data_IF_055975072966
#
_entry.id   IF_055975072966
#
_cell.length_a   1.000
_cell.length_b   1.000
_cell.length_c   1.000
_cell.angle_alpha   90.00
_cell.angle_beta   90.00
_cell.angle_gamma   90.00
#
_symmetry.space_group_name_H-M   'P 1'
#
loop_
_entity.id
_entity.type
_entity.pdbx_description
1 polymer ?
#
# COMPACT_ATOMS: atom_id res chain seq x y z
N UNK A 1 -24.35 14.62 -20.99
CA UNK A 1 -22.84 13.37 -21.79
C UNK A 1 -21.86 14.70 -21.83
N UNK A 2 -20.68 14.13 -21.22
CA UNK A 2 -19.70 15.11 -20.78
C UNK A 2 -18.41 14.13 -21.83
N UNK A 3 -17.37 14.42 -22.04
CA UNK A 3 -16.21 13.88 -22.95
C UNK A 3 -14.94 14.69 -23.09
N UNK A 4 -13.92 14.32 -21.95
CA UNK A 4 -12.50 14.34 -22.75
C UNK A 4 -11.92 13.85 -23.67
N UNK A 5 -11.19 14.25 -24.70
CA UNK A 5 -9.92 13.80 -25.81
C UNK A 5 -8.58 14.74 -25.61
N UNK A 6 -7.89 14.05 -25.54
CA UNK A 6 -6.80 14.54 -25.88
C UNK A 6 -5.06 13.57 -25.69
N UNK A 7 -4.02 14.22 -25.28
CA UNK A 7 -3.10 13.78 -24.45
C UNK A 7 -2.68 13.22 -23.30
N UNK A 8 -2.77 12.56 -22.52
CA UNK A 8 -2.42 13.20 -20.90
C UNK A 8 -0.95 12.10 -20.49
N UNK A 9 -0.35 12.63 -19.97
CA UNK A 9 1.06 12.81 -19.63
C UNK A 9 1.06 11.65 -18.42
N UNK A 10 1.94 10.51 -18.55
CA UNK A 10 2.54 9.27 -17.94
C UNK A 10 4.15 9.05 -17.57
N UNK A 11 4.38 9.06 -16.16
CA UNK A 11 5.41 8.59 -16.13
C UNK A 11 4.99 7.40 -14.54
N UNK A 12 5.83 6.30 -14.58
CA UNK A 12 5.68 5.24 -14.28
C UNK A 12 4.30 4.42 -14.04
N UNK A 13 4.28 4.52 -15.88
CA UNK A 13 2.67 3.67 -16.21
C UNK A 13 1.05 3.96 -15.65
N UNK A 14 1.14 5.18 -14.86
CA UNK A 14 -0.04 5.60 -13.96
C UNK A 14 -0.75 7.08 -14.47
N UNK A 15 -2.08 6.92 -14.37
CA UNK A 15 -3.05 8.10 -14.29
C UNK A 15 -4.19 7.89 -13.33
N UNK A 16 -4.43 8.41 -12.67
CA UNK A 16 -5.61 8.75 -11.51
C UNK A 16 -7.10 9.03 -12.08
N UNK A 17 -7.76 8.70 -11.02
CA UNK A 17 -8.92 9.68 -10.64
C UNK A 17 -8.84 9.67 -9.21
N UNK A 18 -9.52 10.80 -9.09
CA UNK A 18 -9.09 10.51 -7.75
C UNK A 18 -10.96 11.92 -7.16
N UNK A 19 -11.73 11.77 -6.47
CA UNK A 19 -13.00 12.48 -5.70
C UNK A 19 -12.47 12.45 -4.38
N UNK A 20 -11.79 12.25 -3.80
CA UNK A 20 -11.36 12.67 -2.68
C UNK A 20 -10.44 14.06 -2.16
N UNK A 21 -11.49 15.03 -1.20
CA UNK A 21 -11.19 16.20 -0.91
C UNK A 21 -9.34 16.48 -0.58
N UNK A 22 -8.92 15.50 -0.34
CA UNK A 22 -7.39 14.92 0.49
C UNK A 22 -6.69 15.26 -0.92
N UNK A 23 -7.25 15.14 -2.37
CA UNK A 23 -6.40 15.05 -3.26
C UNK A 23 -5.02 13.63 -3.34
N UNK A 24 -4.80 12.91 -2.46
CA UNK A 24 -4.40 11.82 -2.44
C UNK A 24 -4.11 11.26 -3.42
N UNK A 25 -3.27 10.64 -4.52
CA UNK A 25 -3.31 9.36 -5.47
C UNK A 25 -3.20 8.67 -5.08
N UNK A 26 -4.39 7.09 -5.18
CA UNK A 26 -3.91 5.61 -4.56
C UNK A 26 -2.78 5.04 -4.49
N UNK A 27 -2.07 4.26 -3.78
CA UNK A 27 -1.19 3.76 -3.58
C UNK A 27 -1.67 2.41 -5.03
N UNK A 28 -0.65 1.73 -5.38
CA UNK A 28 -0.82 0.27 -6.34
C UNK A 28 -1.12 -0.15 -5.58
N UNK A 29 -0.46 -0.61 -4.57
CA UNK A 29 -0.48 -2.19 -3.48
C UNK A 29 -2.17 -1.74 -3.08
N UNK A 30 -2.40 -0.65 -2.93
CA UNK A 30 -3.86 -0.56 -2.20
C UNK A 30 -4.84 -0.40 -3.24
N UNK A 31 -4.55 0.19 -4.23
CA UNK A 31 -5.62 0.81 -5.29
C UNK A 31 -6.45 -0.97 -6.26
N UNK A 32 -5.31 -2.10 -5.78
CA UNK A 32 -5.40 -3.38 -6.87
C UNK A 32 -6.24 -4.27 -5.74
N UNK A 33 -5.77 -4.42 -4.25
CA UNK A 33 -6.25 -5.19 -2.91
C UNK A 33 -7.26 -5.87 -3.25
N UNK A 34 -7.21 -6.66 -3.45
CA UNK A 34 -8.66 -7.97 -3.57
C UNK A 34 -8.99 -8.27 -5.18
N UNK A 35 -8.24 -7.37 -6.03
CA UNK A 35 -9.11 -7.44 -7.56
C UNK A 35 -8.59 -8.51 -8.67
N UNK A 36 -9.13 -9.00 -9.50
CA UNK A 36 -8.74 -10.00 -10.70
C UNK A 36 -8.41 -8.91 -11.34
N UNK A 37 -8.78 -7.92 -11.92
CA UNK A 37 -8.23 -6.92 -12.91
C UNK A 37 -6.65 -6.27 -12.30
N UNK A 38 -5.82 -6.18 -13.00
CA UNK A 38 -4.87 -5.40 -12.68
C UNK A 38 -4.50 -4.39 -14.16
N UNK A 39 -5.51 -4.00 -14.62
CA UNK A 39 -5.69 -2.59 -15.03
C UNK A 39 -6.32 -1.07 -14.37
N UNK A 40 -6.71 -1.32 -14.31
CA UNK A 40 -7.99 -0.75 -13.45
C UNK A 40 -8.34 -0.83 -11.98
N UNK A 41 -7.19 -0.35 -11.12
CA UNK A 41 -7.57 -0.33 -9.63
C UNK A 41 -8.73 0.69 -9.06
N UNK A 42 -9.59 -0.02 -8.30
CA UNK A 42 -10.18 0.37 -7.86
C UNK A 42 -11.03 0.13 -6.05
N UNK A 43 -9.94 -0.78 -5.66
CA UNK A 43 -10.56 -1.04 -4.34
C UNK A 43 -10.50 0.23 -3.40
N UNK A 44 -9.79 1.27 -3.40
CA UNK A 44 -9.62 2.74 -2.60
C UNK A 44 -10.62 3.43 -2.90
N UNK A 45 -11.44 3.79 -2.29
CA UNK A 45 -12.96 4.44 -2.21
C UNK A 45 -12.64 5.75 -2.68
N UNK A 46 -13.20 6.45 -3.47
CA UNK A 46 -12.94 7.62 -4.18
C UNK A 46 -12.07 7.81 -5.00
N UNK A 47 -10.95 6.76 -5.51
CA UNK A 47 -10.10 6.75 -6.37
C UNK A 47 -9.48 5.06 -7.49
N UNK A 48 -9.46 5.65 -8.55
CA UNK A 48 -9.00 5.17 -9.53
C UNK A 48 -7.59 4.78 -9.70
N UNK A 49 -6.95 3.96 -10.00
CA UNK A 49 -5.33 3.74 -10.60
C UNK A 49 -5.52 3.09 -11.81
N UNK A 50 -4.85 3.93 -13.16
CA UNK A 50 -5.03 3.42 -14.56
C UNK A 50 -3.51 2.87 -14.69
N UNK A 51 -3.53 1.90 -15.27
CA UNK A 51 -2.07 1.54 -15.78
C UNK A 51 -2.12 1.48 -17.11
N UNK A 52 -1.22 2.26 -17.47
CA UNK A 52 -0.51 1.74 -19.29
C UNK A 52 0.92 1.05 -19.23
N UNK A 53 0.67 0.85 -20.65
CA UNK A 53 1.66 0.20 -21.57
C UNK A 53 2.89 0.87 -21.64
N UNK A 54 2.99 2.12 -21.47
CA UNK A 54 4.12 3.41 -21.64
C UNK A 54 4.09 3.42 -20.38
N UNK A 55 5.81 3.59 -20.32
CA UNK A 55 6.60 4.08 -18.68
C UNK A 55 6.41 5.28 -18.83
N UNK A 56 6.90 5.96 -19.63
CA UNK A 56 6.97 7.89 -19.71
C UNK A 56 7.02 8.16 -21.14
N UNK A 57 5.88 9.36 -21.24
CA UNK A 57 5.50 9.76 -21.79
C UNK A 57 4.12 10.61 -21.91
N UNK A 58 3.71 10.61 -23.49
CA UNK A 58 2.14 11.15 -24.24
C UNK A 58 1.71 9.52 -24.16
N UNK A 59 0.10 9.51 -24.16
CA UNK A 59 -0.93 8.47 -24.49
C UNK A 59 -1.98 9.07 -24.66
N UNK A 60 -2.47 8.43 -25.74
CA UNK A 60 -4.05 9.24 -26.38
C UNK A 60 -4.87 8.42 -25.11
N UNK A 61 -5.41 9.77 -24.89
CA UNK A 61 -6.60 9.08 -23.63
C UNK A 61 -8.20 9.83 -24.15
N UNK A 62 -9.14 9.16 -24.14
CA UNK A 62 -10.62 9.56 -23.66
C UNK A 62 -11.40 9.42 -22.51
N UNK A 63 -11.86 10.27 -22.07
CA UNK A 63 -12.90 9.64 -21.33
C UNK A 63 -13.97 10.08 -21.49
N UNK A 64 -14.91 9.45 -21.01
CA UNK A 64 -16.72 9.73 -21.32
C UNK A 64 -17.49 9.39 -19.83
N UNK A 65 -18.49 10.27 -19.77
CA UNK A 65 -19.38 10.34 -18.93
C UNK A 65 -20.99 9.81 -19.33
N UNK A 66 -21.35 8.66 -19.23
CA UNK A 66 -22.76 8.29 -20.52
C UNK A 66 -23.87 8.21 -19.53
N UNK A 67 -24.99 8.45 -20.02
CA UNK A 67 -26.46 7.81 -18.65
C UNK A 67 -26.53 6.83 -19.02
N UNK A 68 -25.23 5.75 -19.80
CA UNK A 68 -25.99 3.84 -19.52
C UNK A 68 -25.02 3.46 -19.92
N UNK A 69 -24.89 2.34 -19.90
CA UNK A 69 -23.87 1.55 -20.18
C UNK A 69 -23.43 1.58 -21.85
N UNK A 70 -21.99 1.64 -22.52
CA UNK A 70 -21.85 1.91 -23.73
C UNK A 70 -21.66 0.70 -24.18
N UNK A 71 -22.00 0.19 -25.66
CA UNK A 71 -21.75 -0.90 -26.70
C UNK A 71 -20.20 -1.20 -26.34
N UNK A 72 -19.98 -2.59 -26.20
CA UNK A 72 -18.24 -2.77 -26.32
C UNK A 72 -18.01 -2.81 -28.01
N UNK A 73 -17.26 -2.23 -28.09
CA UNK A 73 -16.32 -1.70 -29.10
C UNK A 73 -15.24 -2.82 -28.99
N UNK A 74 -15.04 -3.78 -30.28
CA UNK A 74 -14.44 -5.30 -30.50
C UNK A 74 -12.97 -4.46 -31.19
N UNK A 75 -12.78 -3.00 -31.18
CA UNK A 75 -11.37 -2.65 -31.85
C UNK A 75 -10.37 -2.69 -30.12
N UNK A 76 -10.70 -2.78 -29.23
CA UNK A 76 -10.13 -2.42 -27.98
C UNK A 76 -9.50 -3.55 -27.44
N UNK A 77 -8.00 -3.73 -27.52
CA UNK A 77 -7.43 -5.08 -27.75
C UNK A 77 -7.68 -5.99 -25.47
N UNK A 78 -7.96 -4.94 -24.76
CA UNK A 78 -8.02 -4.72 -23.52
C UNK A 78 -8.75 -3.90 -22.85
N UNK A 79 -9.90 -4.55 -22.25
CA UNK A 79 -11.06 -4.11 -21.66
C UNK A 79 -11.12 -5.10 -20.45
N UNK A 80 -11.16 -4.10 -19.22
CA UNK A 80 -11.53 -4.13 -17.60
C UNK A 80 -12.79 -3.56 -17.34
N UNK A 81 -13.69 -3.61 -16.25
CA UNK A 81 -14.55 -2.89 -15.89
C UNK A 81 -14.69 -3.42 -14.39
N UNK A 82 -14.65 -2.45 -13.33
CA UNK A 82 -14.73 -1.79 -12.08
C UNK A 82 -15.82 -1.00 -11.62
N UNK A 83 -16.46 -1.27 -10.58
CA UNK A 83 -16.75 -0.26 -9.61
C UNK A 83 -16.54 1.82 -9.10
N UNK A 84 -17.09 1.83 -9.10
CA UNK A 84 -16.24 3.55 -8.72
C UNK A 84 -17.53 4.36 -8.29
N UNK A 85 -17.00 5.00 -6.86
CA UNK A 85 -18.33 5.87 -5.66
C UNK A 85 -17.42 6.96 -5.58
N UNK A 86 -17.81 8.38 -6.65
CA UNK A 86 -17.16 9.64 -6.22
C UNK A 86 -17.32 10.36 -4.50
N UNK A 87 -16.36 10.60 -3.88
CA UNK A 87 -16.59 10.87 -2.77
C UNK A 87 -16.70 12.36 -2.22
N UNK A 88 -16.53 13.28 -3.84
CA UNK A 88 -17.26 14.57 -3.27
C UNK A 88 -17.82 14.94 -4.59
N UNK A 89 -18.40 16.01 -4.73
CA UNK A 89 -19.12 17.02 -5.69
C UNK A 89 -17.84 17.26 -6.95
N UNK A 90 -16.52 17.27 -6.75
CA UNK A 90 -15.50 17.18 -7.77
C UNK A 90 -14.46 15.88 -7.72
N UNK A 91 -14.34 15.39 -8.88
CA UNK A 91 -13.56 14.13 -9.65
C UNK A 91 -12.91 14.54 -10.46
N UNK A 92 -11.90 14.40 -10.69
CA UNK A 92 -10.53 15.04 -11.61
C UNK A 92 -9.93 13.20 -12.02
N UNK A 93 -9.57 13.47 -13.24
CA UNK A 93 -8.33 12.87 -14.15
C UNK A 93 -7.02 13.32 -13.70
N UNK A 94 -6.22 12.98 -13.37
CA UNK A 94 -5.13 13.34 -12.84
C UNK A 94 -3.72 12.84 -13.16
N UNK A 95 -2.81 13.20 -13.71
CA UNK A 95 -1.42 12.67 -13.84
C UNK A 95 -0.36 12.91 -12.29
N UNK A 96 0.76 11.56 -13.01
CA UNK A 96 1.22 11.67 -11.96
C UNK A 96 1.67 12.92 -11.40
N UNK A 97 2.15 12.72 -9.58
CA UNK A 97 2.51 14.07 -9.06
C UNK A 97 1.41 15.07 -9.51
N UNK A 98 0.41 14.59 -9.86
CA UNK A 98 -0.34 16.35 -9.91
C UNK A 98 -0.31 17.45 -10.52
N UNK A 99 0.88 16.96 -11.57
CA UNK A 99 1.31 17.59 -12.48
C UNK A 99 0.37 18.54 -13.53
N UNK A 100 -1.09 17.76 -14.19
CA UNK A 100 -1.77 18.28 -14.70
C UNK A 100 -2.88 17.43 -13.95
N UNK A 101 -4.49 17.93 -14.30
CA UNK A 101 -5.63 17.89 -13.98
C UNK A 101 -6.66 17.81 -14.61
N UNK A 102 -8.27 17.30 -15.08
CA UNK A 102 -9.05 17.49 -15.49
C UNK A 102 -10.36 17.16 -15.12
N UNK A 103 -11.39 18.22 -14.60
CA UNK A 103 -12.33 17.94 -14.04
C UNK A 103 -13.51 17.03 -14.78
N UNK A 104 -14.09 16.25 -14.03
CA UNK A 104 -14.70 14.85 -14.67
C UNK A 104 -16.42 15.04 -14.17
N UNK A 105 -17.24 15.43 -15.05
CA UNK A 105 -18.64 15.76 -14.81
C UNK A 105 -19.18 13.95 -14.25
N UNK A 106 -18.91 13.94 -13.17
CA UNK A 106 -19.50 13.16 -11.94
C UNK A 106 -19.83 13.38 -10.93
N UNK A 107 -21.07 12.43 -10.07
CA UNK A 107 -22.22 13.22 -9.28
C UNK A 107 -21.62 12.46 -7.88
N UNK A 108 -21.46 13.05 -6.57
CA UNK A 108 -21.84 12.67 -5.82
C UNK A 108 -22.96 11.65 -5.49
N UNK A 109 -22.64 10.26 -4.20
CA UNK A 109 -23.86 10.14 -4.10
C UNK A 109 -24.10 9.18 -5.21
N UNK A 110 -23.45 9.00 -6.60
CA UNK A 110 -24.26 7.94 -7.28
C UNK A 110 -22.93 6.78 -7.76
N UNK A 111 -23.65 5.62 -7.74
CA UNK A 111 -22.81 4.36 -8.00
C UNK A 111 -22.65 4.46 -9.41
N UNK A 112 -21.36 4.34 -9.91
CA UNK A 112 -20.91 4.28 -11.12
C UNK A 112 -20.29 2.91 -11.48
N UNK A 113 -20.44 2.97 -12.94
CA UNK A 113 -19.43 1.41 -13.25
C UNK A 113 -18.77 1.80 -14.36
N UNK A 114 -17.35 1.72 -13.97
CA UNK A 114 -16.37 2.13 -15.03
C UNK A 114 -15.68 1.14 -15.89
N UNK A 115 -15.57 1.74 -17.25
CA UNK A 115 -14.91 0.45 -18.46
C UNK A 115 -13.66 1.22 -18.72
N UNK A 116 -12.62 0.79 -18.44
CA UNK A 116 -11.61 0.74 -19.12
C UNK A 116 -11.19 -0.01 -20.18
N UNK A 117 -10.52 0.65 -21.25
CA UNK A 117 -9.87 0.53 -22.25
C UNK A 117 -8.70 0.54 -22.59
N UNK A 118 -7.78 -0.37 -23.37
CA UNK A 118 -6.38 -0.32 -23.66
C UNK A 118 -6.36 -0.68 -24.95
N UNK A 119 -5.60 -0.34 -26.11
CA UNK A 119 -5.07 -0.87 -27.04
C UNK A 119 -3.42 -0.46 -27.40
N UNK A 120 -2.42 -1.50 -28.14
CA UNK A 120 -0.90 -0.56 -28.31
C UNK A 120 -0.32 -1.22 -26.93
N UNK A 121 -0.64 -1.74 -25.81
CA UNK A 121 -0.14 -1.86 -24.34
C UNK A 121 1.60 -2.48 -24.75
N UNK A 122 1.70 -3.54 -25.33
CA UNK A 122 2.87 -4.30 -25.80
C UNK A 122 4.27 -3.57 -26.59
N UNK A 123 3.55 -3.17 -27.15
CA UNK A 123 4.82 -2.14 -28.20
C UNK A 123 5.13 -0.59 -27.09
N UNK A 124 4.08 -0.21 -26.39
CA UNK A 124 4.05 0.81 -25.47
C UNK A 124 5.26 0.64 -24.59
N UNK A 125 4.88 -0.59 -23.75
CA UNK A 125 5.77 -1.34 -22.96
C UNK A 125 7.11 -1.38 -23.20
N UNK A 126 7.12 -1.66 -24.33
CA UNK A 126 8.63 -2.25 -24.96
C UNK A 126 9.64 -0.88 -25.46
N UNK A 127 8.68 0.03 -26.11
CA UNK A 127 9.48 1.55 -26.00
C UNK A 127 10.03 2.12 -24.83
N UNK A 128 9.56 1.64 -23.75
CA UNK A 128 9.77 2.66 -22.33
C UNK A 128 9.02 4.04 -22.40
N UNK A 129 9.84 4.61 -23.04
CA UNK A 129 9.81 6.21 -23.03
C UNK A 129 9.77 6.63 -25.03
N UNK A 130 8.67 7.01 -24.71
CA UNK A 130 8.21 8.47 -25.80
C UNK A 130 8.77 9.64 -25.63
N UNK A 131 8.75 9.91 -27.03
CA UNK A 131 8.97 11.58 -26.96
C UNK A 131 7.95 12.70 -27.46
N UNK A 132 7.92 13.57 -27.25
CA UNK A 132 6.66 14.51 -27.74
C UNK A 132 6.29 14.46 -29.56
N UNK A 133 7.94 14.65 -30.39
CA UNK A 133 7.67 14.36 -31.48
C UNK A 133 7.06 12.74 -32.52
N UNK A 134 7.47 11.76 -30.96
CA UNK A 134 7.11 10.91 -31.92
C UNK A 134 5.48 10.32 -32.05
N UNK A 135 5.16 9.11 -32.67
CA UNK A 135 3.72 8.66 -32.58
C UNK A 135 3.36 8.22 -31.82
N UNK A 136 2.31 8.15 -31.39
CA UNK A 136 1.45 7.66 -29.99
C UNK A 136 1.18 6.14 -30.13
N UNK A 137 1.76 5.22 -29.14
CA UNK A 137 2.00 4.32 -29.59
C UNK A 137 0.83 3.34 -28.69
N UNK A 138 0.14 3.84 -28.13
CA UNK A 138 -0.76 3.11 -26.89
C UNK A 138 -2.31 4.07 -26.98
N UNK A 139 -3.34 4.12 -26.38
CA UNK A 139 -4.45 4.45 -26.10
C UNK A 139 -5.45 3.69 -25.52
N UNK A 140 -6.32 4.78 -24.81
CA UNK A 140 -7.11 4.77 -23.55
C UNK A 140 -8.20 5.25 -23.77
N UNK A 141 -9.57 4.31 -23.44
CA UNK A 141 -10.59 5.18 -23.57
C UNK A 141 -11.03 4.28 -21.76
N UNK A 142 -11.46 5.83 -20.90
CA UNK A 142 -12.02 5.78 -19.47
C UNK A 142 -14.16 6.11 -19.80
N UNK A 143 -14.55 4.96 -19.40
CA UNK A 143 -15.93 5.28 -19.38
C UNK A 143 -16.71 5.16 -18.03
N UNK A 144 -17.42 5.63 -18.11
CA UNK A 144 -18.25 5.52 -16.46
C UNK A 144 -20.13 5.77 -17.13
N UNK A 145 -20.83 5.10 -16.63
CA UNK A 145 -22.50 5.09 -16.37
C UNK A 145 -23.28 4.63 -15.42
N UNK A 146 -24.01 5.47 -14.58
CA UNK A 146 -24.91 4.76 -13.25
C UNK A 146 -25.22 3.32 -13.72
N UNK A 147 -24.41 2.41 -12.36
CA UNK A 147 -25.29 1.28 -12.38
C UNK A 147 -24.83 0.70 -10.77
N UNK A 148 -25.42 0.45 -10.86
CA UNK A 148 -24.88 -0.73 -8.73
C UNK A 148 -23.41 -1.65 -9.00
N UNK A 149 -22.79 -1.45 -7.87
CA UNK A 149 -21.40 -1.73 -7.70
C UNK A 149 -21.56 -3.35 -8.22
N UNK A 150 -20.44 -3.92 -8.44
CA UNK A 150 -20.35 -4.78 -8.59
C UNK A 150 -18.59 -5.68 -9.06
N UNK A 151 -18.85 -6.64 -8.32
CA UNK A 151 -17.22 -6.62 -8.50
C UNK A 151 -16.40 -6.54 -9.82
N UNK A 152 -14.90 -6.23 -9.74
CA UNK A 152 -14.73 -6.46 -10.82
C UNK A 152 -14.15 -7.76 -11.83
N UNK A 153 -14.30 -7.11 -13.26
CA UNK A 153 -14.38 -8.38 -14.82
C UNK A 153 -13.20 -7.85 -15.07
N UNK A 154 -12.54 -8.97 -16.01
CA UNK A 154 -11.89 -8.79 -17.10
C UNK A 154 -12.57 -9.43 -18.18
N UNK A 155 -13.20 -8.23 -18.93
CA UNK A 155 -13.73 -8.45 -20.39
C UNK A 155 -13.01 -9.13 -21.54
N UNK A 156 -11.92 -8.44 -21.85
CA UNK A 156 -11.00 -8.56 -23.01
C UNK A 156 -9.33 -8.87 -21.77
N UNK A 157 -8.77 -9.35 -22.64
CA UNK A 157 -7.18 -9.43 -22.29
C UNK A 157 -6.79 -10.41 -23.78
N UNK A 158 -5.71 -9.17 -24.59
CA UNK A 158 -5.11 -10.27 -25.46
C UNK A 158 -3.30 -9.68 -25.20
N UNK A 159 -2.56 -8.38 -24.56
CA UNK A 159 -1.34 -8.47 -24.52
C UNK A 159 -0.80 -9.35 -23.39
N UNK A 160 0.74 -9.00 -23.76
CA UNK A 160 1.57 -9.90 -22.53
C UNK A 160 1.54 -8.73 -21.09
N UNK A 161 1.55 -7.31 -21.32
CA UNK A 161 2.00 -6.84 -20.29
C UNK A 161 -0.02 -6.28 -19.91
N UNK A 162 -1.13 -6.73 -20.24
CA UNK A 162 -1.90 -6.61 -19.41
C UNK A 162 -2.52 -8.09 -18.73
N UNK A 163 -1.89 -9.27 -19.36
CA UNK A 163 -1.56 -10.57 -18.56
C UNK A 163 -0.78 -10.51 -17.19
N UNK A 164 0.40 -10.08 -17.31
CA UNK A 164 1.42 -9.57 -15.75
C UNK A 164 0.84 -9.19 -15.57
N UNK A 165 0.10 -7.55 -15.79
CA UNK A 165 -0.38 -6.76 -14.46
C UNK A 165 -1.91 -7.59 -13.85
N UNK A 166 -3.07 -8.35 -14.77
CA UNK A 166 -3.94 -9.40 -13.78
C UNK A 166 -3.31 -10.47 -12.73
N UNK A 167 -2.36 -10.90 -12.95
CA UNK A 167 -1.28 -11.63 -12.46
C UNK A 167 -1.04 -11.39 -11.34
N UNK A 168 -0.06 -10.06 -11.35
CA UNK A 168 0.04 -8.93 -10.25
C UNK A 168 -1.05 -8.86 -9.21
N UNK A 169 -2.15 -8.29 -9.80
CA UNK A 169 -3.20 -7.99 -9.27
C UNK A 169 -3.71 -8.95 -8.11
N UNK A 170 -3.99 -10.31 -9.11
CA UNK A 170 -4.31 -11.46 -8.03
C UNK A 170 -3.80 -11.48 -6.97
N UNK A 171 -2.29 -11.03 -7.10
CA UNK A 171 -1.38 -11.47 -5.84
C UNK A 171 -1.52 -10.31 -4.86
N UNK A 172 -1.99 -9.37 -5.01
CA UNK A 172 -2.44 -8.45 -3.85
C UNK A 172 -3.31 -9.21 -2.78
N UNK A 173 -3.06 -8.75 -1.42
CA UNK A 173 -3.76 -9.13 -0.90
C UNK A 173 -4.47 -8.08 -0.35
N UNK A 174 -6.15 -9.18 -0.48
CA UNK A 174 -7.33 -7.51 -0.16
C UNK A 174 -7.02 -7.45 1.14
N UNK A 175 -6.86 -5.99 1.02
CA UNK A 175 -7.42 -5.57 2.56
C UNK A 175 -8.48 -5.77 3.89
N UNK A 176 -9.30 -6.01 3.36
CA UNK A 176 -10.45 -6.53 4.33
C UNK A 176 -10.06 -8.28 4.55
N UNK A 177 -9.46 -8.97 3.76
CA UNK A 177 -9.34 -10.13 4.12
C UNK A 177 -8.11 -10.21 4.76
N UNK A 178 -7.19 -9.13 4.74
CA UNK A 178 -6.17 -9.58 5.61
C UNK A 178 -6.05 -9.09 6.74
N UNK A 179 -7.37 -7.95 6.87
CA UNK A 179 -7.80 -7.41 8.03
C UNK A 179 -8.44 -8.48 9.28
N UNK A 180 -9.59 -9.50 8.22
CA UNK A 180 -9.20 -10.91 8.96
C UNK A 180 -8.98 -11.92 8.82
N UNK A 181 -7.78 -12.12 8.43
CA UNK A 181 -6.84 -12.75 8.49
C UNK A 181 -5.93 -12.23 9.68
N UNK A 182 -5.40 -11.30 9.64
CA UNK A 182 -4.95 -10.48 11.34
C UNK A 182 -5.50 -10.60 11.93
N UNK A 183 -6.73 -10.85 12.18
CA UNK A 183 -8.04 -10.73 13.11
C UNK A 183 -7.90 -12.32 13.64
N UNK A 184 -7.38 -13.44 12.67
CA UNK A 184 -7.73 -14.89 13.12
C UNK A 184 -6.83 -15.57 13.58
N UNK A 185 -5.33 -14.82 12.76
CA UNK A 185 -4.22 -14.99 13.41
C UNK A 185 -4.18 -14.92 15.13
N UNK A 186 -4.62 -13.54 15.11
CA UNK A 186 -4.60 -13.18 16.54
C UNK A 186 -5.56 -13.86 17.43
N UNK A 187 -6.62 -14.26 17.42
CA UNK A 187 -7.47 -15.52 17.69
C UNK A 187 -6.98 -16.37 18.11
N UNK A 188 -5.97 -17.03 17.18
CA UNK A 188 -5.54 -18.13 17.49
C UNK A 188 -4.29 -18.33 18.52
N UNK A 189 -3.57 -17.31 18.68
CA UNK A 189 -2.34 -17.10 19.27
C UNK A 189 -3.41 -16.57 20.87
N UNK A 190 -3.98 -16.11 21.14
CA UNK A 190 -4.86 -15.49 22.20
C UNK A 190 -5.78 -16.89 22.83
N UNK A 191 -6.27 -17.74 21.91
CA UNK A 191 -6.85 -19.12 22.17
C UNK A 191 -6.43 -20.29 21.43
N UNK A 192 -5.32 -20.48 21.75
CA UNK A 192 -4.74 -22.23 21.05
C UNK A 192 -5.84 -23.40 21.69
N UNK A 193 -6.75 -23.66 22.73
CA UNK A 193 -7.55 -24.07 22.63
C UNK A 193 -8.92 -24.80 22.25
N UNK A 194 -9.52 -23.31 21.08
CA UNK A 194 -10.17 -22.49 21.22
C UNK A 194 -11.27 -22.80 19.50
N UNK A 195 -9.75 -23.32 19.02
CA UNK A 195 -9.25 -23.67 17.18
C UNK A 195 -9.92 -25.24 17.03
N UNK A 196 -11.25 -25.82 17.30
CA UNK A 196 -11.86 -26.73 16.44
C UNK A 196 -13.51 -26.78 16.44
N UNK A 197 -14.04 -26.99 15.22
CA UNK A 197 -14.04 -27.02 14.05
C UNK A 197 -14.18 -25.73 12.74
N UNK A 198 -13.47 -24.85 12.29
CA UNK A 198 -13.36 -24.56 11.07
C UNK A 198 -12.62 -24.85 10.16
N UNK A 199 -12.76 -26.30 9.70
CA UNK A 199 -11.68 -26.92 8.70
C UNK A 199 -11.78 -26.58 7.15
N UNK A 200 -13.30 -26.31 6.82
CA UNK A 200 -13.93 -25.83 5.34
C UNK A 200 -13.62 -24.92 4.57
N UNK A 201 -12.50 -23.87 5.51
CA UNK A 201 -12.43 -22.69 4.83
C UNK A 201 -11.12 -22.71 4.23
N UNK A 202 -10.56 -23.43 3.32
CA UNK A 202 -9.09 -23.47 2.56
C UNK A 202 -8.04 -22.95 3.12
N UNK A 203 -6.99 -23.70 3.96
CA UNK A 203 -6.09 -23.13 4.47
C UNK A 203 -5.61 -21.75 4.02
N UNK A 204 -5.64 -20.69 4.34
CA UNK A 204 -4.95 -18.98 3.87
C UNK A 204 -3.64 -19.70 5.30
N UNK A 205 -2.76 -20.17 4.52
CA UNK A 205 -1.50 -19.27 4.47
C UNK A 205 -0.99 -19.06 3.22
N UNK A 206 -1.34 -17.64 3.56
CA UNK A 206 0.04 -16.63 2.77
C UNK A 206 0.02 -15.71 3.93
N UNK A 207 1.46 -15.90 4.58
CA UNK A 207 2.31 -15.23 5.22
C UNK A 207 1.74 -14.65 6.49
N UNK A 208 2.44 -14.73 7.85
CA UNK A 208 2.25 -14.15 9.23
C UNK A 208 2.67 -12.77 9.12
N UNK A 209 1.66 -12.03 9.04
CA UNK A 209 1.88 -10.55 8.64
C UNK A 209 1.48 -9.65 10.13
N UNK A 210 1.53 -10.72 11.15
CA UNK A 210 1.45 -10.38 12.34
C UNK A 210 2.62 -10.86 13.33
N UNK A 211 3.29 -9.68 13.94
CA UNK A 211 4.44 -10.04 14.62
C UNK A 211 3.86 -10.27 16.37
N UNK A 212 4.12 -11.27 17.08
CA UNK A 212 4.36 -11.31 18.34
C UNK A 212 5.46 -11.09 19.14
N UNK A 213 5.76 -9.84 20.05
CA UNK A 213 6.77 -9.16 20.07
C UNK A 213 6.53 -9.26 21.77
N UNK A 214 7.90 -9.74 22.60
CA UNK A 214 7.39 -9.78 23.99
C UNK A 214 8.12 -7.99 24.34
N UNK A 215 7.22 -7.74 25.32
CA UNK A 215 7.58 -6.32 26.46
C UNK A 215 9.12 -6.35 26.27
N UNK A 216 9.79 -7.43 27.01
CA UNK A 216 11.09 -7.27 27.20
C UNK A 216 11.91 -8.28 25.67
N UNK A 217 11.75 -8.00 24.79
CA UNK A 217 12.74 -8.32 23.83
C UNK A 217 13.48 -7.31 23.01
N UNK A 218 14.58 -7.87 22.94
CA UNK A 218 15.70 -7.41 22.47
C UNK A 218 15.50 -6.93 20.97
N UNK A 219 16.10 -5.38 20.88
CA UNK A 219 15.00 -4.65 19.41
C UNK A 219 16.08 -5.30 18.28
N UNK A 220 17.10 -6.04 18.14
CA UNK A 220 17.69 -6.96 17.20
C UNK A 220 17.22 -7.89 17.00
N UNK A 221 16.22 -8.54 17.77
CA UNK A 221 15.18 -9.23 17.38
C UNK A 221 13.78 -8.91 16.60
N UNK A 222 13.35 -7.74 17.54
CA UNK A 222 12.32 -7.76 16.95
C UNK A 222 12.40 -7.02 15.31
N UNK A 223 13.24 -6.26 15.10
CA UNK A 223 13.80 -6.08 14.04
C UNK A 223 13.55 -6.92 12.74
N UNK A 224 14.40 -8.22 12.72
CA UNK A 224 14.05 -8.76 12.59
C UNK A 224 13.00 -10.26 11.53
N UNK A 225 12.04 -9.91 13.24
CA UNK A 225 10.65 -10.06 13.00
C UNK A 225 9.86 -9.01 12.22
N UNK A 226 9.95 -8.08 12.15
CA UNK A 226 8.96 -7.20 11.58
C UNK A 226 9.53 -6.88 9.99
N UNK A 227 11.05 -6.85 9.96
CA UNK A 227 11.41 -6.83 8.39
C UNK A 227 11.32 -8.51 7.79
N UNK A 228 11.01 -9.38 8.57
CA UNK A 228 10.10 -10.82 7.98
C UNK A 228 8.55 -10.77 7.09
N UNK A 229 8.15 -9.51 7.91
CA UNK A 229 6.72 -9.18 7.52
C UNK A 229 6.47 -8.73 6.14
N UNK A 230 5.20 -9.06 5.69
CA UNK A 230 5.34 -9.47 4.10
C UNK A 230 5.17 -7.98 3.73
N UNK A 231 3.90 -6.82 4.60
CA UNK A 231 3.70 -5.58 4.95
C UNK A 231 4.95 -4.48 5.12
N UNK A 232 6.23 -5.07 5.54
CA UNK A 232 6.99 -4.25 6.37
C UNK A 232 7.81 -3.36 5.23
N UNK A 233 7.22 -1.99 5.34
CA UNK A 233 7.97 -0.98 3.98
C UNK A 233 9.27 -1.89 3.91
N UNK A 234 9.84 -1.78 2.28
CA UNK A 234 10.98 -1.87 1.96
C UNK A 234 11.82 -0.78 2.31
N UNK A 235 11.10 0.25 2.23
CA UNK A 235 11.66 1.43 2.40
C UNK A 235 12.25 2.26 4.08
N UNK A 236 11.97 1.20 5.21
CA UNK A 236 12.58 1.52 5.91
C UNK A 236 13.60 1.97 6.25
N UNK A 237 14.26 3.00 6.59
CA UNK A 237 15.75 2.90 7.18
C UNK A 237 15.76 2.57 8.24
N UNK A 238 16.46 1.04 8.04
CA UNK A 238 16.64 0.06 9.02
C UNK A 238 17.99 0.17 9.80
N UNK A 239 19.04 0.77 8.81
CA UNK A 239 20.65 1.44 9.21
C UNK A 239 20.59 2.35 9.90
N UNK A 240 19.54 3.18 9.94
CA UNK A 240 19.32 4.26 11.16
C UNK A 240 18.53 3.52 12.35
N UNK A 241 17.75 2.78 12.85
CA UNK A 241 17.10 2.12 13.80
C UNK A 241 18.13 1.48 14.23
N UNK A 242 19.13 1.03 13.55
CA UNK A 242 20.40 0.45 14.34
C UNK A 242 20.99 0.91 15.20
N UNK A 243 21.14 2.49 14.74
CA UNK A 243 21.40 3.41 15.88
C UNK A 243 20.87 3.50 17.40
N UNK A 244 19.57 2.65 17.70
CA UNK A 244 19.08 2.33 19.29
C UNK A 244 19.91 0.99 19.92
N UNK A 245 21.21 1.63 20.04
CA UNK A 245 22.16 0.74 21.06
C UNK A 245 21.82 0.13 21.94
N UNK A 246 21.52 -1.30 22.07
CA UNK A 246 21.37 -2.05 23.20
C UNK A 246 21.97 -1.95 24.47
N UNK A 247 22.85 -0.96 24.65
CA UNK A 247 24.06 -0.52 25.83
C UNK A 247 22.90 0.11 26.88
N UNK A 248 21.73 0.80 26.32
CA UNK A 248 20.67 1.73 26.93
C UNK A 248 19.32 0.87 27.67
N UNK A 249 19.39 -0.54 27.09
CA UNK A 249 18.00 -1.16 27.47
C UNK A 249 18.28 -1.87 28.67
N UNK A 250 19.42 -2.16 29.29
CA UNK A 250 19.72 -2.31 30.95
C UNK A 250 18.88 -2.13 31.62
N UNK A 251 18.88 -0.40 31.79
CA UNK A 251 18.01 0.01 32.97
C UNK A 251 16.29 0.16 32.68
N UNK A 252 15.83 0.05 31.25
CA UNK A 252 14.34 -0.30 31.06
C UNK A 252 14.29 -0.79 29.60
N UNK A 253 14.17 -2.04 29.72
CA UNK A 253 13.88 -2.92 28.63
C UNK A 253 12.70 -2.35 27.79
N UNK A 254 11.53 -2.32 28.51
CA UNK A 254 10.41 -2.13 27.82
C UNK A 254 9.98 -0.50 27.76
N UNK A 255 10.68 0.53 28.17
CA UNK A 255 10.44 2.27 27.49
C UNK A 255 11.74 2.49 26.59
N UNK A 256 12.25 1.49 26.60
CA UNK A 256 13.64 1.41 25.27
C UNK A 256 12.90 0.42 24.05
N UNK A 257 12.48 -0.91 24.70
CA UNK A 257 11.64 -1.20 23.16
C UNK A 257 10.12 -0.31 22.43
N UNK A 258 9.43 0.14 23.41
CA UNK A 258 8.40 1.10 23.01
C UNK A 258 8.92 2.25 22.64
N UNK A 259 10.08 3.07 22.55
CA UNK A 259 10.84 4.10 22.09
C UNK A 259 11.59 3.85 20.47
N UNK A 260 11.99 2.58 20.98
CA UNK A 260 12.28 1.98 19.31
C UNK A 260 11.14 1.71 18.55
N UNK A 261 9.83 0.59 18.68
CA UNK A 261 8.95 0.87 18.46
C UNK A 261 8.18 2.23 17.82
N UNK A 262 7.68 3.43 18.60
CA UNK A 262 7.53 4.10 18.05
C UNK A 262 8.45 5.21 16.94
N UNK A 263 9.75 5.32 16.91
CA UNK A 263 10.56 5.26 15.63
C UNK A 263 10.39 4.78 14.56
N UNK A 264 9.70 3.25 14.60
CA UNK A 264 9.88 2.76 13.34
C UNK A 264 8.34 3.09 13.19
N UNK A 265 7.51 3.41 13.98
CA UNK A 265 5.85 3.58 13.46
C UNK A 265 6.10 5.11 13.14
N UNK A 266 6.60 5.84 13.28
CA UNK A 266 7.08 7.41 12.97
C UNK A 266 7.56 7.22 11.54
N UNK A 267 8.30 6.55 11.32
CA UNK A 267 9.01 6.49 9.82
C UNK A 267 8.07 5.34 8.55
N UNK A 268 7.47 4.67 9.37
CA UNK A 268 6.34 4.09 8.49
C UNK A 268 4.89 5.10 8.42
N UNK A 269 5.20 5.87 9.55
CA UNK A 269 3.46 6.57 9.09
C UNK A 269 4.31 7.45 7.86
N UNK A 270 5.51 8.09 7.82
CA UNK A 270 6.01 9.73 6.84
C UNK A 270 5.95 8.23 5.41
N UNK A 271 6.55 7.08 5.52
CA UNK A 271 5.87 6.35 4.34
C UNK A 271 4.49 5.64 3.69
N UNK A 272 3.58 6.72 4.59
CA UNK A 272 2.23 6.45 4.60
C UNK A 272 1.69 5.19 4.53
N UNK A 273 2.39 4.38 6.07
CA UNK A 273 1.62 3.39 6.41
C UNK A 273 1.67 3.36 8.24
N UNK A 274 0.62 2.56 8.76
CA UNK A 274 0.72 2.44 10.00
C UNK A 274 1.32 1.15 10.64
N UNK A 275 2.09 1.08 11.42
CA UNK A 275 2.66 0.32 12.52
C UNK A 275 1.48 0.43 13.56
N UNK A 276 0.58 -0.51 13.66
CA UNK A 276 -0.56 -0.74 14.37
C UNK A 276 -0.35 -1.93 15.64
N UNK A 277 -0.35 -1.21 16.92
CA UNK A 277 -0.86 -2.63 18.26
C UNK A 277 -1.71 -2.72 18.25
N UNK A 278 -1.73 -4.08 18.77
CA UNK A 278 -3.63 -4.56 18.45
C UNK A 278 -3.60 -5.18 19.71
N UNK A 279 -4.79 -4.62 20.60
CA UNK A 279 -4.45 -4.16 21.66
C UNK A 279 -3.82 -5.38 22.97
N UNK A 280 -3.06 -4.54 24.18
CA UNK A 280 -1.72 -4.20 24.54
C UNK A 280 -1.84 -5.60 25.57
N UNK A 281 -1.85 -7.06 25.57
CA UNK A 281 -1.83 -8.30 25.98
C UNK A 281 -0.42 -8.34 26.84
N UNK A 282 0.18 -8.89 27.24
CA UNK A 282 1.56 -9.75 27.70
C UNK A 282 2.65 -9.34 26.96
N UNK A 283 2.14 -9.29 25.77
CA UNK A 283 3.09 -9.01 24.25
C UNK A 283 2.65 -8.13 23.58
N UNK A 284 3.16 -7.58 22.48
CA UNK A 284 2.68 -6.73 21.64
C UNK A 284 2.27 -7.19 20.21
N UNK A 285 1.17 -6.94 19.50
CA UNK A 285 1.11 -7.81 18.26
C UNK A 285 1.10 -6.60 17.20
N UNK A 286 1.76 -6.55 16.36
CA UNK A 286 2.62 -5.64 15.24
C UNK A 286 1.83 -5.57 13.94
N UNK A 287 1.66 -5.13 13.78
CA UNK A 287 1.18 -5.04 11.98
C UNK A 287 1.39 -3.96 11.11
N UNK A 288 2.02 -4.45 10.00
CA UNK A 288 2.10 -2.87 9.43
C UNK A 288 0.98 -2.54 8.38
N UNK A 289 -0.31 -1.94 8.48
CA UNK A 289 -1.12 -1.75 7.57
C UNK A 289 -1.35 -0.22 6.98
N UNK A 290 -1.66 -0.18 5.70
CA UNK A 290 -2.60 0.93 5.34
C UNK A 290 -3.22 2.12 6.03
N UNK A 291 -3.38 3.12 5.92
CA UNK A 291 -4.62 4.24 6.60
C UNK A 291 -5.93 3.07 6.91
N UNK A 292 -6.65 2.98 5.84
CA UNK A 292 -7.78 2.38 5.10
C UNK A 292 -7.83 1.12 6.14
N UNK A 293 -6.59 0.25 5.97
CA UNK A 293 -6.93 -1.33 7.26
C UNK A 293 -7.14 -0.61 8.01
N UNK A 294 -6.00 0.25 8.46
CA UNK A 294 -6.01 0.33 10.34
C UNK A 294 -7.88 0.93 10.87
N UNK A 295 -8.12 1.46 9.76
CA UNK A 295 -9.46 2.35 10.19
C UNK A 295 -10.21 1.01 10.13
N UNK A 296 -10.34 0.19 9.49
CA UNK A 296 -11.24 -0.84 9.13
C UNK A 296 -10.61 -1.82 10.11
N UNK A 297 -9.73 -2.17 10.34
CA UNK A 297 -9.24 -3.02 11.53
C UNK A 297 -9.20 -2.37 12.93
N UNK A 298 -9.73 -1.27 13.14
CA UNK A 298 -10.04 -0.52 14.39
C UNK A 298 -11.65 -0.60 14.54
N UNK A 299 -12.22 -0.13 13.69
CA UNK A 299 -13.79 -0.47 13.79
C UNK A 299 -14.29 -1.66 13.97
N UNK A 300 -13.70 -2.91 13.43
CA UNK A 300 -13.22 -4.19 13.83
C UNK A 300 -13.53 -4.83 15.02
N UNK A 301 -11.86 -4.48 15.55
CA UNK A 301 -11.68 -4.62 16.56
C UNK A 301 -12.47 -4.00 17.93
N UNK A 302 -13.31 -2.70 17.60
CA UNK A 302 -13.84 -2.24 18.82
C UNK A 302 -15.05 -2.95 18.62
N UNK A 303 -16.01 -3.86 17.28
CA UNK A 303 -17.23 -4.62 17.84
C UNK A 303 -17.18 -5.78 18.54
N UNK A 304 -15.42 -5.80 18.76
CA UNK A 304 -15.52 -7.41 19.49
C UNK A 304 -14.63 -6.77 21.02
N UNK A 305 -14.87 -5.18 21.49
CA UNK A 305 -13.96 -4.80 22.81
C UNK A 305 -12.31 -5.14 22.65
N UNK A 306 -11.93 -5.10 21.60
CA UNK A 306 -10.73 -4.42 21.23
C UNK A 306 -10.30 -3.53 20.95
N UNK A 307 -8.64 -2.92 20.93
CA UNK A 307 -8.60 -1.91 20.28
C UNK A 307 -7.92 -2.15 19.77
N UNK A 308 -7.41 -1.14 18.35
CA UNK A 308 -5.72 -1.25 17.53
C UNK A 308 -5.30 0.53 17.85
N UNK A 309 -4.59 0.30 18.47
CA UNK A 309 -3.29 1.51 18.76
C UNK A 309 -2.80 1.77 17.28
N UNK A 310 -2.07 3.13 16.49
CA UNK A 310 -0.99 3.40 15.87
C UNK A 310 -0.03 3.98 17.04
N UNK A 311 1.39 2.81 16.81
CA UNK A 311 2.52 3.02 17.35
C UNK A 311 3.51 3.88 16.74
N UNK A 312 3.32 5.40 17.94
CA UNK A 312 3.56 6.52 16.95
C UNK A 312 4.13 7.70 18.31
N UNK A 313 4.96 8.63 18.18
CA UNK A 313 5.44 9.51 19.25
C UNK A 313 4.06 10.38 19.99
N UNK A 314 3.86 9.62 21.28
CA UNK A 314 2.89 10.61 22.21
C UNK A 314 1.48 9.74 22.03
N UNK A 315 1.15 9.16 21.05
CA UNK A 315 -0.15 8.34 20.74
C UNK A 315 -0.01 7.28 21.53
N UNK A 316 0.77 6.70 21.33
CA UNK A 316 0.70 5.26 22.54
C UNK A 316 1.10 4.82 23.34
N UNK A 317 2.49 5.16 23.73
CA UNK A 317 2.32 5.21 25.72
C UNK A 317 2.26 6.54 26.46
N UNK A 318 1.14 6.59 27.06
CA UNK A 318 0.94 8.19 27.78
C UNK A 318 1.57 8.43 28.64
N UNK A 319 2.22 6.77 29.40
CA UNK A 319 2.93 6.83 31.00
C UNK A 319 4.71 7.15 30.15
N UNK A 320 5.26 8.37 30.59
CA UNK A 320 6.50 8.12 30.38
C UNK A 320 7.11 8.41 32.12
N UNK A 321 7.93 7.56 32.09
CA UNK A 321 8.93 7.80 33.37
C UNK A 321 9.80 8.52 33.01
N UNK A 322 10.49 9.85 34.34
CA UNK A 322 11.70 10.67 33.72
C UNK A 322 12.96 9.69 32.88
N UNK A 323 12.91 8.54 32.95
CA UNK A 323 14.01 7.86 31.79
C UNK A 323 13.47 7.96 30.95
N UNK A 324 11.82 6.99 30.52
CA UNK A 324 11.69 6.94 29.32
C UNK A 324 11.69 8.57 28.55
N UNK A 325 11.18 10.07 28.74
CA UNK A 325 11.60 10.86 28.87
C UNK A 325 12.83 11.20 28.11
N UNK A 326 13.90 11.01 28.80
CA UNK A 326 15.48 11.32 28.36
C UNK A 326 15.56 10.16 27.59
N UNK A 327 15.20 9.12 27.26
CA UNK A 327 15.45 8.05 26.03
C UNK A 327 14.67 8.60 25.21
N UNK A 328 13.44 8.99 25.27
CA UNK A 328 12.22 9.65 23.23
C UNK A 328 13.02 10.57 23.27
N UNK A 329 13.99 11.81 24.26
CA UNK A 329 14.58 12.90 24.09
C UNK A 329 15.72 13.11 23.41
N UNK A 330 16.48 11.69 23.62
CA UNK A 330 17.76 11.33 23.06
C UNK A 330 17.09 10.81 21.54
N UNK A 331 16.26 10.09 21.58
CA UNK A 331 15.71 9.60 19.91
C UNK A 331 15.79 10.95 19.20
N UNK A 332 14.60 11.67 19.86
CA UNK A 332 14.52 12.87 19.14
C UNK A 332 15.74 14.01 18.97
N UNK A 333 16.88 14.03 19.84
CA UNK A 333 17.92 14.67 19.36
C UNK A 333 18.66 14.06 18.68
N UNK A 334 18.71 12.61 18.69
CA UNK A 334 19.64 12.13 17.62
C UNK A 334 18.62 11.97 16.56
N UNK A 335 17.48 12.39 16.35
CA UNK A 335 16.89 12.28 15.10
C UNK A 335 17.04 13.26 13.47
N UNK A 336 18.04 14.28 13.99
CA UNK A 336 18.43 14.92 13.05
C UNK A 336 20.01 13.96 12.71
N UNK A 337 21.12 13.75 13.41
CA UNK A 337 22.23 13.05 13.25
C UNK A 337 21.85 11.51 12.24
N UNK A 338 20.82 11.46 11.96
CA UNK A 338 19.87 10.65 10.51
C UNK A 338 19.16 11.48 9.54
N UNK A 339 20.15 12.97 9.13
CA UNK A 339 19.80 13.62 8.05
C UNK A 339 21.25 13.92 7.71
N UNK A 340 21.53 13.65 6.38
CA UNK A 340 22.83 13.82 5.31
C UNK A 340 23.79 12.77 5.57
N UNK A 341 24.50 12.29 4.27
CA UNK A 341 25.62 11.89 4.23
C UNK A 341 25.82 11.04 3.17
N UNK A 342 25.85 11.71 0.84
CA UNK A 342 25.86 11.45 0.63
C UNK A 342 27.56 10.28 0.08
N UNK A 343 27.47 9.15 -0.04
CA UNK A 343 29.03 8.31 -0.81
C UNK A 343 29.70 8.12 0.24
N UNK A 344 30.10 6.90 0.05
CA UNK A 344 31.47 6.15 -0.43
C UNK A 344 31.67 5.07 0.06
N UNK A 345 31.78 4.54 -1.30
CA UNK A 345 32.17 2.89 -1.75
C UNK A 345 33.76 3.02 -1.26
N UNK A 346 33.99 1.60 -0.36
CA UNK A 346 35.18 0.51 0.12
C UNK A 346 36.01 1.13 1.04
N UNK A 347 36.72 -0.14 1.30
CA UNK A 347 37.01 -1.39 0.78
C UNK A 347 36.85 -2.55 1.40
N UNK A 348 36.84 -3.37 1.24
CA UNK A 348 36.70 -5.04 1.75
C UNK A 348 37.80 -5.15 1.65
N UNK A 349 38.13 -5.33 2.99
CA UNK A 349 40.04 -5.47 3.73
C UNK A 349 39.52 -7.58 4.18
N UNK A 350 40.41 -8.34 3.33
CA UNK A 350 41.01 -9.44 4.13
C UNK A 350 41.32 -9.60 5.24
N UNK A 351 41.08 -10.35 6.30
CA UNK A 351 41.22 -11.15 6.98
C UNK A 351 40.41 -12.06 7.13
N UNK A 352 40.92 -13.69 7.20
CA UNK A 352 42.07 -14.42 7.49
C UNK A 352 41.79 -15.78 7.20
N UNK A 353 43.09 -16.37 6.52
CA UNK A 353 43.41 -17.83 6.30
C UNK A 353 44.11 -18.25 7.91
N UNK A 354 43.45 -19.10 8.18
CA UNK A 354 43.91 -19.91 9.76
C UNK A 354 44.94 -20.97 9.76
N UNK A 355 45.56 -21.08 11.10
CA UNK A 355 46.66 -21.70 11.76
C UNK A 355 46.66 -23.31 11.36
N UNK A 356 47.49 -23.53 10.36
CA UNK A 356 47.59 -25.54 10.60
C UNK A 356 48.45 -25.45 11.33
N UNK A 357 47.86 -26.74 12.31
CA UNK A 357 48.82 -27.94 13.56
C UNK A 357 49.82 -27.95 13.15
N UNK A 358 50.73 -28.53 14.13
CA UNK A 358 51.69 -29.32 14.43
C UNK A 358 53.21 -28.88 13.85
#
# INVERSE_FOLDING_TARGET
MFRLDGEVGVSYSQIYVVSDPSGLSPRMHEAFAGQNSGLCGAAVPGALFLRTGLHTGSVGFTVEVRGRAPALDPAWEEVVEVSFYPLSEQSFLMQWAGEDSWELDLKEGLDYRVRYCAHGMDPAREKDVRLHDEPLLDRYLLQFWPAPPEPDRIVRQSSQSAAYAHDWARRQPDAEFRVRAIMAQRRAYLAPDAAEPMREIASPDPSADLATISRDADPRFVREQLTSLSSCPAALPWDRVAAFDADHAQDDPVGYLEAFLEEIGEHAFALGTVLASLDSGPDYYLAFLTPTEFEQLSQLLTAHRMSAESVRYGRWTPRASPEDLAIRAWARANAHQLRAGPGTAAPIARLEEPERRA
#
